data_IF_136749480522
#
_entry.id   IF_136749480522
#
_cell.length_a   1.000
_cell.length_b   1.000
_cell.length_c   1.000
_cell.angle_alpha   90.00
_cell.angle_beta   90.00
_cell.angle_gamma   90.00
#
_symmetry.space_group_name_H-M   'P 1'
#
loop_
_entity.id
_entity.type
_entity.pdbx_description
1 polymer ?
#
# COMPACT_ATOMS: atom_id res chain seq x y z
N UNK A 1 46.89 28.36 13.54
CA UNK A 1 45.68 26.96 13.65
C UNK A 1 44.68 27.16 12.70
N UNK A 2 44.67 26.43 11.38
CA UNK A 2 43.71 26.15 10.73
C UNK A 2 42.27 25.66 10.92
N UNK A 3 41.05 25.56 11.16
CA UNK A 3 40.50 25.50 11.17
C UNK A 3 39.98 24.17 9.62
N UNK A 4 39.90 22.82 10.01
CA UNK A 4 39.54 22.19 8.48
C UNK A 4 37.72 21.53 9.05
N UNK A 5 37.32 22.45 8.49
CA UNK A 5 35.91 22.66 8.25
C UNK A 5 35.13 20.69 7.46
N UNK A 6 35.16 20.03 8.40
CA UNK A 6 34.65 18.54 8.10
C UNK A 6 33.29 19.21 7.17
N UNK A 7 33.11 18.97 6.00
CA UNK A 7 31.80 18.77 4.85
C UNK A 7 31.55 17.50 5.48
N UNK A 8 30.11 17.63 6.37
CA UNK A 8 29.44 16.44 5.60
C UNK A 8 28.47 16.06 4.79
N UNK A 9 29.02 15.50 3.83
CA UNK A 9 27.94 15.31 2.34
C UNK A 9 27.04 14.41 2.55
N UNK A 10 25.80 14.75 3.42
CA UNK A 10 24.61 14.45 3.55
C UNK A 10 24.30 13.90 1.39
N UNK A 11 24.51 12.69 1.67
CA UNK A 11 24.01 12.29 0.97
C UNK A 11 22.48 12.09 0.67
N UNK A 12 21.72 12.65 -0.77
CA UNK A 12 20.25 12.73 -0.34
C UNK A 12 20.12 11.21 -0.14
N UNK A 13 18.81 10.91 0.60
CA UNK A 13 18.44 9.96 0.68
C UNK A 13 17.53 9.70 -0.47
N UNK A 14 17.17 7.66 -0.44
CA UNK A 14 17.33 7.39 -1.72
C UNK A 14 15.07 7.30 -1.71
N UNK A 15 14.53 7.76 -2.82
CA UNK A 15 13.34 8.43 -2.94
C UNK A 15 12.78 6.72 -2.78
N UNK A 16 11.97 6.53 -1.93
CA UNK A 16 11.06 5.69 -1.45
C UNK A 16 10.29 5.07 -2.89
N UNK A 17 10.08 3.79 -2.85
CA UNK A 17 9.55 2.77 -3.91
C UNK A 17 7.81 2.58 -3.78
N UNK A 18 7.25 2.18 -4.47
CA UNK A 18 5.60 1.52 -3.79
C UNK A 18 5.48 1.31 -5.09
N UNK A 19 4.96 -0.15 -5.03
CA UNK A 19 4.14 -0.84 -6.38
C UNK A 19 2.94 -0.58 -5.41
N UNK A 20 2.09 -0.43 -6.19
CA UNK A 20 0.34 -0.57 -5.92
C UNK A 20 0.13 -2.16 -7.13
N UNK A 21 -0.61 -2.73 -6.37
CA UNK A 21 -1.48 -4.08 -7.50
C UNK A 21 -2.58 -3.48 -7.91
N UNK A 22 -3.51 -3.58 -8.78
CA UNK A 22 -4.72 -3.39 -9.45
C UNK A 22 -5.31 -4.48 -9.96
N UNK A 23 -6.29 -4.55 -9.50
CA UNK A 23 -7.23 -5.44 -10.46
C UNK A 23 -8.23 -4.83 -10.38
N UNK A 24 -9.24 -5.53 -12.13
CA UNK A 24 -10.71 -4.79 -12.18
C UNK A 24 -11.79 -5.10 -10.90
N UNK A 25 -12.37 -4.16 -10.54
CA UNK A 25 -12.92 -3.84 -9.43
C UNK A 25 -12.28 -3.14 -8.19
N UNK A 26 -10.78 -2.56 -8.60
CA UNK A 26 -10.94 -2.25 -7.44
C UNK A 26 -11.71 -1.23 -6.68
N UNK A 27 -11.18 -0.40 -5.51
CA UNK A 27 -12.04 0.18 -4.83
C UNK A 27 -11.52 1.94 -5.78
N UNK A 28 -11.92 2.75 -5.60
CA UNK A 28 -11.12 3.86 -6.34
C UNK A 28 -10.42 4.66 -5.33
N UNK A 29 -11.51 4.62 -4.39
CA UNK A 29 -11.02 5.92 -3.13
C UNK A 29 -9.69 5.41 -2.16
N UNK A 30 -9.73 3.82 -2.25
CA UNK A 30 -9.17 3.53 -1.71
C UNK A 30 -7.44 3.30 -2.30
N UNK A 31 -7.73 2.85 -3.75
CA UNK A 31 -6.19 3.42 -4.67
C UNK A 31 -6.13 4.84 -4.55
N UNK A 32 -6.41 5.55 -5.20
CA UNK A 32 -6.30 6.94 -5.75
C UNK A 32 -6.16 7.91 -4.46
N UNK A 33 -6.40 8.05 -3.61
CA UNK A 33 -6.09 8.83 -2.21
C UNK A 33 -4.66 8.21 -1.87
N UNK A 34 -4.29 7.13 -1.04
CA UNK A 34 -2.97 7.02 -0.92
C UNK A 34 -1.69 6.71 -1.57
N UNK A 35 -2.48 6.87 -3.37
CA UNK A 35 -1.60 6.89 -4.63
C UNK A 35 -1.05 8.46 -5.08
N UNK A 36 -2.14 9.27 -4.41
CA UNK A 36 -2.00 10.89 -4.66
C UNK A 36 -1.24 11.59 -3.11
N UNK A 37 -1.47 10.89 -2.17
CA UNK A 37 -0.29 11.69 -0.90
C UNK A 37 1.03 10.86 -1.03
N UNK A 38 0.94 9.61 -1.40
CA UNK A 38 2.70 9.21 -1.63
C UNK A 38 2.84 10.09 -2.33
N UNK A 39 2.69 10.41 -4.45
CA UNK A 39 3.46 10.92 -5.17
C UNK A 39 3.48 12.30 -4.52
N UNK A 40 2.66 13.19 -3.74
CA UNK A 40 3.01 14.76 -3.30
C UNK A 40 4.32 14.41 -2.19
N UNK A 41 4.15 13.35 -2.06
CA UNK A 41 5.08 13.36 -0.10
C UNK A 41 6.56 13.14 -1.53
N UNK A 42 6.60 13.17 -2.34
CA UNK A 42 7.86 12.63 -3.33
C UNK A 42 8.03 10.95 -3.55
N UNK A 43 7.35 9.86 -3.28
CA UNK A 43 7.73 8.57 -3.73
C UNK A 43 7.74 8.49 -5.48
N UNK A 44 7.95 7.31 -5.58
CA UNK A 44 8.06 6.83 -6.68
C UNK A 44 7.05 5.72 -6.89
N UNK A 45 5.62 5.88 -7.73
CA UNK A 45 4.37 4.95 -6.89
C UNK A 45 4.21 4.48 -8.62
N UNK A 46 4.51 3.37 -8.89
CA UNK A 46 4.40 2.36 -9.55
C UNK A 46 2.83 1.59 -9.82
N UNK A 47 2.22 2.04 -10.74
CA UNK A 47 0.74 1.01 -10.52
C UNK A 47 1.13 -0.30 -11.06
N UNK A 48 1.18 -1.19 -10.91
CA UNK A 48 0.86 -2.75 -11.83
C UNK A 48 -0.58 -3.02 -12.08
N UNK A 49 -0.99 -3.66 -13.17
CA UNK A 49 -2.04 -4.24 -13.54
C UNK A 49 -2.18 -5.63 -13.11
N UNK A 50 -3.12 -6.30 -12.48
CA UNK A 50 -2.51 -8.04 -12.14
C UNK A 50 -2.56 -8.17 -13.90
N UNK A 51 -3.41 -8.18 -14.65
CA UNK A 51 -3.55 -8.67 -15.87
C UNK A 51 -2.53 -7.80 -17.30
N UNK A 52 -2.72 -8.25 -18.69
CA UNK A 52 -1.84 -8.20 -19.71
C UNK A 52 -2.56 -6.11 -19.73
N UNK A 53 -3.69 -6.23 -19.98
CA UNK A 53 -4.39 -4.67 -19.79
C UNK A 53 -3.74 -3.81 -18.59
N UNK A 54 -3.31 -2.37 -19.53
CA UNK A 54 -2.82 -1.33 -18.63
C UNK A 54 -4.04 -0.51 -17.93
N UNK A 55 -4.96 -0.78 -18.77
CA UNK A 55 -6.11 -0.19 -17.93
C UNK A 55 -6.87 -1.35 -17.31
N UNK A 56 -6.98 -0.60 -16.54
CA UNK A 56 -8.09 -1.41 -14.82
C UNK A 56 -8.82 -0.30 -14.22
N UNK A 57 -10.00 -1.16 -14.49
CA UNK A 57 -11.38 -0.66 -14.39
C UNK A 57 -11.95 -0.78 -12.79
N UNK A 58 -12.06 0.20 -12.27
CA UNK A 58 -12.63 -0.02 -10.75
C UNK A 58 -13.87 -0.36 -10.51
N UNK A 59 -14.36 -0.26 -9.56
CA UNK A 59 -15.67 -0.72 -9.21
C UNK A 59 -16.99 -0.14 -9.37
N UNK A 60 -16.48 1.62 -9.76
CA UNK A 60 -17.82 2.27 -10.21
C UNK A 60 -17.87 2.82 -11.36
N UNK A 61 -16.29 1.80 -12.21
CA UNK A 61 -16.47 2.55 -13.49
C UNK A 61 -15.50 3.49 -13.61
N UNK A 62 -14.41 4.06 -12.99
CA UNK A 62 -13.27 4.68 -13.34
C UNK A 62 -12.18 4.02 -13.46
N UNK A 63 -11.83 4.11 -14.51
CA UNK A 63 -10.55 3.24 -15.28
C UNK A 63 -9.30 4.37 -14.95
N UNK A 64 -8.08 3.83 -14.38
CA UNK A 64 -6.87 3.73 -14.38
C UNK A 64 -5.38 2.94 -15.51
N UNK A 65 -4.84 4.22 -15.61
CA UNK A 65 -3.94 3.59 -16.41
C UNK A 65 -2.51 3.12 -15.33
N UNK A 66 -2.18 1.83 -15.65
CA UNK A 66 -1.20 0.91 -15.30
C UNK A 66 -0.06 1.55 -15.53
N UNK A 67 1.15 1.18 -15.07
CA UNK A 67 2.34 1.62 -15.99
C UNK A 67 3.20 0.23 -16.37
N UNK A 68 2.82 -0.83 -16.16
CA UNK A 68 3.58 -2.02 -15.91
C UNK A 68 2.27 -3.07 -15.79
N UNK A 69 2.67 -4.38 -16.40
CA UNK A 69 1.70 -6.08 -15.44
C UNK A 69 2.80 -6.31 -14.64
N UNK A 70 1.78 -7.73 -13.48
CA UNK A 70 2.18 -7.64 -12.47
C UNK A 70 3.76 -8.29 -12.92
N UNK A 71 3.09 -9.48 -14.71
CA UNK A 71 4.59 -9.78 -14.44
C UNK A 71 6.38 -9.38 -14.97
N UNK A 72 6.00 -8.61 -15.32
CA UNK A 72 6.78 -7.42 -15.68
C UNK A 72 7.52 -6.99 -14.41
N UNK A 73 6.57 -6.68 -13.05
CA UNK A 73 7.39 -6.57 -12.04
C UNK A 73 8.73 -7.35 -11.61
N UNK A 74 8.34 -8.73 -12.30
CA UNK A 74 9.19 -9.78 -11.49
C UNK A 74 9.55 -9.65 -10.47
N UNK A 75 10.88 -9.58 -9.85
CA UNK A 75 11.73 -9.37 -8.25
C UNK A 75 12.17 -7.90 -7.96
N UNK A 76 11.57 -7.08 -8.81
CA UNK A 76 11.79 -5.52 -8.38
C UNK A 76 11.75 -5.48 -7.13
N UNK A 77 12.65 -4.49 -6.12
CA UNK A 77 12.73 -4.47 -4.78
C UNK A 77 11.29 -3.17 -4.32
N UNK A 78 10.13 -3.16 -4.03
CA UNK A 78 10.03 -1.78 -3.89
C UNK A 78 10.16 -1.57 -1.74
N UNK A 79 9.86 -0.53 -1.67
CA UNK A 79 9.72 0.08 -0.24
C UNK A 79 8.72 -0.36 0.28
N UNK A 80 7.61 -0.01 0.00
CA UNK A 80 6.39 -0.44 0.16
C UNK A 80 5.59 -1.36 -0.97
N UNK A 81 4.24 -2.25 -0.54
CA UNK A 81 3.73 -3.01 -1.62
C UNK A 81 2.14 -2.12 -1.45
N UNK A 82 1.40 -2.02 -1.60
CA UNK A 82 -0.26 -1.32 -1.39
C UNK A 82 -1.05 -2.21 -2.22
N UNK A 83 -2.11 -2.62 -1.31
CA UNK A 83 -3.46 -3.49 -2.37
C UNK A 83 -4.57 -2.23 -1.74
N UNK A 84 -5.39 -1.80 -2.75
CA UNK A 84 -6.74 -1.65 -2.25
C UNK A 84 -7.50 -2.48 -2.56
N UNK A 85 -8.88 -2.68 -1.38
CA UNK A 85 -9.78 -3.10 -1.40
C UNK A 85 -11.17 -3.34 -2.81
N UNK A 86 -12.02 -3.70 -2.84
CA UNK A 86 -13.02 -3.65 -3.27
C UNK A 86 -13.34 -4.97 -4.38
N UNK A 87 -14.31 -5.42 -5.03
CA UNK A 87 -14.78 -7.01 -5.75
C UNK A 87 -13.42 -6.97 -6.29
N UNK A 88 -12.21 -6.46 -6.72
CA UNK A 88 -11.16 -7.11 -7.61
C UNK A 88 -10.53 -7.59 -6.16
N UNK A 89 -10.53 -7.57 -5.46
CA UNK A 89 -9.68 -8.52 -4.45
C UNK A 89 -9.99 -9.96 -4.87
N UNK A 90 -11.20 -10.16 -5.15
CA UNK A 90 -11.44 -12.15 -5.26
C UNK A 90 -10.07 -12.16 -6.58
N UNK A 91 -10.03 -11.51 -7.56
CA UNK A 91 -9.14 -11.81 -8.70
C UNK A 91 -7.72 -11.78 -8.33
N UNK A 92 -6.96 -10.77 -7.11
CA UNK A 92 -5.89 -10.79 -6.23
C UNK A 92 -5.67 -12.03 -5.95
N UNK A 93 -6.75 -12.82 -5.12
CA UNK A 93 -6.64 -13.59 -4.08
C UNK A 93 -6.35 -14.94 -4.90
N UNK A 94 -7.39 -15.11 -6.61
CA UNK A 94 -6.74 -16.07 -6.83
C UNK A 94 -5.89 -16.45 -8.29
N UNK A 95 -5.05 -15.23 -8.01
CA UNK A 95 -3.72 -15.38 -8.45
C UNK A 95 -2.35 -16.08 -7.67
N UNK A 96 -1.78 -16.51 -8.05
CA UNK A 96 -0.48 -17.26 -6.86
C UNK A 96 0.56 -16.07 -7.24
N UNK A 97 0.46 -15.50 -8.40
CA UNK A 97 1.85 -14.24 -7.95
C UNK A 97 1.65 -13.40 -7.28
N UNK A 98 0.39 -12.83 -6.75
CA UNK A 98 0.43 -11.41 -5.44
C UNK A 98 0.47 -12.28 -4.29
N UNK A 99 -0.12 -13.62 -3.94
CA UNK A 99 0.95 -14.07 -2.75
C UNK A 99 2.02 -14.07 -2.87
N UNK A 100 2.60 -14.44 -4.27
CA UNK A 100 4.13 -14.79 -3.52
C UNK A 100 5.41 -13.40 -3.77
N UNK A 101 4.18 -12.34 -4.76
CA UNK A 101 4.83 -10.95 -4.64
C UNK A 101 4.76 -10.41 -3.07
N UNK A 102 3.76 -10.38 -2.35
CA UNK A 102 3.74 -10.57 -0.49
C UNK A 102 4.89 -10.96 -0.08
N UNK A 103 4.56 -11.95 -0.04
CA UNK A 103 5.82 -12.99 0.40
C UNK A 103 7.03 -12.64 0.75
N UNK A 104 7.95 -12.31 -0.75
CA UNK A 104 8.81 -11.73 -0.98
C UNK A 104 9.07 -10.42 -0.65
N UNK A 105 7.73 -9.16 -0.57
CA UNK A 105 7.62 -8.19 0.17
C UNK A 105 8.42 -8.18 1.37
N UNK A 106 7.79 -8.77 2.38
CA UNK A 106 7.74 -9.21 3.65
C UNK A 106 8.83 -10.10 4.09
N UNK A 107 9.80 -10.98 3.43
CA UNK A 107 11.22 -11.32 3.28
C UNK A 107 12.53 -10.44 3.02
N UNK A 108 11.86 -9.35 2.85
CA UNK A 108 12.90 -8.48 2.26
C UNK A 108 12.41 -6.99 3.25
N UNK A 109 11.61 -7.55 4.25
CA UNK A 109 11.56 -6.12 5.53
C UNK A 109 10.98 -5.19 4.42
N UNK A 110 10.32 -5.15 3.67
CA UNK A 110 9.19 -3.97 3.24
C UNK A 110 8.42 -3.72 3.65
N UNK A 111 7.60 -2.52 3.59
CA UNK A 111 6.08 -2.23 4.12
C UNK A 111 5.09 -3.22 3.15
N UNK A 112 4.04 -3.62 3.95
CA UNK A 112 2.51 -3.74 3.31
C UNK A 112 1.79 -3.44 3.63
N UNK A 113 0.82 -2.31 2.95
CA UNK A 113 -0.66 -1.91 3.15
C UNK A 113 -1.71 -2.64 2.53
N UNK A 114 -3.19 -2.86 3.15
CA UNK A 114 -4.03 -3.40 2.89
C UNK A 114 -5.13 -2.63 3.50
N UNK A 115 -5.96 -2.40 2.65
CA UNK A 115 -7.59 -1.83 3.06
C UNK A 115 -8.33 -2.55 2.46
N UNK A 116 -9.71 -2.51 3.39
CA UNK A 116 -10.72 -3.05 3.22
C UNK A 116 -10.82 -4.45 3.37
N UNK A 117 -11.00 -5.31 1.78
CA UNK A 117 -11.65 -6.59 1.84
C UNK A 117 -9.76 -6.99 1.60
N UNK A 118 -8.86 -6.33 1.23
CA UNK A 118 -7.17 -6.64 0.44
C UNK A 118 -6.34 -7.83 1.89
N UNK A 119 -6.98 -7.35 3.42
CA UNK A 119 -6.10 -8.09 4.02
C UNK A 119 -6.67 -9.62 4.31
N UNK A 120 -7.87 -9.96 3.17
CA UNK A 120 -7.81 -11.35 2.54
C UNK A 120 -6.56 -11.71 1.61
N UNK A 121 -6.12 -11.26 1.15
CA UNK A 121 -4.29 -11.69 0.62
C UNK A 121 -3.54 -11.68 1.29
N UNK A 122 -3.34 -10.55 2.18
CA UNK A 122 -2.15 -10.98 3.38
C UNK A 122 -2.54 -12.50 3.88
N UNK A 123 -3.87 -12.54 4.52
CA UNK A 123 -4.11 -14.08 4.94
C UNK A 123 -3.80 -15.18 4.04
N UNK A 124 -4.10 -15.62 2.86
CA UNK A 124 -3.81 -16.21 1.94
C UNK A 124 -2.46 -16.56 1.35
N UNK A 125 -1.63 -15.36 1.99
CA UNK A 125 -0.11 -14.92 1.68
C UNK A 125 0.43 -15.37 2.99
N UNK A 126 -0.21 -16.03 4.37
CA UNK A 126 0.52 -16.62 5.56
C UNK A 126 0.97 -15.16 6.48
N UNK A 127 0.63 -14.48 6.01
CA UNK A 127 1.13 -12.87 6.72
C UNK A 127 0.66 -11.88 8.28
N UNK A 128 -1.06 -12.82 7.94
CA UNK A 128 -1.37 -12.54 8.98
C UNK A 128 -1.65 -13.18 10.59
N UNK A 129 -0.70 -14.05 10.53
CA UNK A 129 -0.96 -15.10 11.90
C UNK A 129 -0.17 -14.20 12.65
N UNK A 130 -0.80 -14.55 13.51
CA UNK A 130 0.26 -13.86 15.14
C UNK A 130 0.07 -12.13 14.76
N UNK A 131 -0.54 -11.32 13.79
CA UNK A 131 -0.56 -9.71 13.60
C UNK A 131 -1.89 -9.13 14.56
N UNK A 132 -1.43 -8.32 14.72
CA UNK A 132 -2.97 -7.28 14.78
C UNK A 132 -3.01 -6.45 13.36
N UNK A 133 -4.35 -6.58 12.82
CA UNK A 133 -4.70 -5.87 11.92
C UNK A 133 -6.25 -5.88 11.68
N UNK A 134 -6.86 -4.75 11.01
CA UNK A 134 -7.63 -4.67 10.33
C UNK A 134 -8.19 -4.70 9.02
N UNK A 135 -9.89 -4.42 9.08
CA UNK A 135 -10.19 -4.99 7.32
C UNK A 135 -11.95 -4.31 7.97
N UNK A 136 -12.11 -4.42 6.38
CA UNK A 136 -13.74 -4.12 6.13
C UNK A 136 -15.05 -5.17 7.08
N UNK A 137 -15.92 -4.81 7.80
CA UNK A 137 -17.07 -5.76 8.13
C UNK A 137 -17.24 -6.88 7.07
N UNK A 138 -17.47 -6.75 6.22
CA UNK A 138 -18.34 -7.57 5.01
C UNK A 138 -16.87 -8.83 4.94
N UNK A 139 -15.70 -8.95 5.68
CA UNK A 139 -14.78 -9.98 5.29
C UNK A 139 -14.67 -10.78 6.64
N UNK A 140 -15.32 -9.80 8.05
CA UNK A 140 -14.95 -10.65 9.64
C UNK A 140 -15.02 -12.05 9.17
N UNK A 141 -16.03 -12.83 8.29
CA UNK A 141 -16.35 -14.00 8.57
C UNK A 141 -14.78 -15.06 8.55
N UNK A 142 -14.37 -14.53 7.53
CA UNK A 142 -12.82 -15.07 6.65
C UNK A 142 -11.57 -14.82 7.79
N UNK A 143 -11.93 -13.38 8.39
CA UNK A 143 -11.12 -12.68 9.53
C UNK A 143 -11.45 -12.40 10.35
N UNK A 144 -11.72 -13.27 11.60
CA UNK A 144 -12.26 -13.09 12.60
C UNK A 144 -11.71 -12.39 13.52
N UNK A 145 -10.52 -12.42 13.33
CA UNK A 145 -9.45 -11.65 14.39
C UNK A 145 -9.29 -10.51 13.91
N UNK A 146 -9.79 -9.76 13.03
CA UNK A 146 -10.01 -8.45 12.65
C UNK A 146 -10.67 -7.55 13.92
N UNK A 147 -9.64 -6.30 13.83
CA UNK A 147 -10.04 -5.47 15.14
C UNK A 147 -11.19 -4.24 14.37
N UNK A 148 -12.43 -4.47 14.78
CA UNK A 148 -13.19 -4.00 14.20
C UNK A 148 -13.45 -2.53 14.48
N UNK A 149 -13.04 -2.03 15.77
CA UNK A 149 -13.11 -0.62 16.32
C UNK A 149 -11.75 0.31 15.49
N UNK A 150 -11.16 -0.14 15.15
CA UNK A 150 -9.87 0.59 14.80
C UNK A 150 -9.80 0.41 13.00
N UNK A 151 -9.71 2.10 13.13
CA UNK A 151 -10.07 2.16 11.71
C UNK A 151 -8.54 2.52 10.90
N UNK A 152 -7.30 2.71 11.44
CA UNK A 152 -6.16 1.43 10.98
C UNK A 152 -5.31 1.20 11.86
N UNK A 153 -4.31 0.06 11.68
CA UNK A 153 -3.79 -0.67 12.78
C UNK A 153 -2.05 -1.06 12.08
N UNK A 154 -1.07 -0.97 12.37
CA UNK A 154 0.38 -1.07 12.40
C UNK A 154 0.93 -1.97 13.18
N UNK A 155 1.81 -3.46 12.56
CA UNK A 155 1.89 -3.96 13.20
C UNK A 155 3.17 -4.48 12.53
N UNK A 156 4.13 -4.34 12.98
CA UNK A 156 5.79 -4.82 12.60
C UNK A 156 5.75 -3.73 10.98
N UNK A 157 6.00 -4.66 9.80
CA UNK A 157 6.01 -4.05 8.58
C UNK A 157 4.70 -3.86 7.93
N UNK A 158 3.50 -4.09 8.79
CA UNK A 158 2.41 -4.76 8.22
C UNK A 158 1.76 -3.28 8.45
N UNK A 159 0.70 -3.07 7.44
CA UNK A 159 -0.17 -1.82 8.33
C UNK A 159 -1.74 -1.81 7.09
N UNK A 160 -2.73 -1.91 8.02
CA UNK A 160 -3.87 -2.25 7.51
C UNK A 160 -4.76 -1.03 7.78
N UNK A 161 -6.25 -0.92 6.76
CA UNK A 161 -7.02 -0.20 7.39
C UNK A 161 -8.66 -0.41 7.24
N UNK A 162 -9.63 -0.35 7.61
CA UNK A 162 -11.00 -0.63 7.39
C UNK A 162 -11.64 -0.42 5.99
N UNK A 163 -11.51 0.33 5.16
CA UNK A 163 -12.20 0.93 4.11
C UNK A 163 -12.46 2.24 3.40
N UNK A 164 -12.95 2.64 2.89
CA UNK A 164 -13.36 4.07 2.23
C UNK A 164 -12.96 4.72 2.61
N UNK A 165 -14.13 5.00 3.61
CA UNK A 165 -13.87 5.99 4.90
C UNK A 165 -12.57 5.81 5.47
N UNK A 166 -11.91 5.39 5.46
CA UNK A 166 -10.40 5.54 5.92
C UNK A 166 -8.80 5.73 5.26
N UNK A 167 -9.70 5.90 3.73
CA UNK A 167 -8.20 5.54 2.82
C UNK A 167 -7.58 7.12 2.94
N UNK A 168 -7.76 8.33 3.33
CA UNK A 168 -7.06 9.01 4.06
C UNK A 168 -5.93 8.78 5.06
N UNK A 169 -6.75 8.31 5.92
CA UNK A 169 -5.92 7.88 7.24
C UNK A 169 -4.63 6.63 7.11
N UNK A 170 -5.18 5.86 5.84
CA UNK A 170 -4.38 4.74 5.30
C UNK A 170 -3.61 5.09 4.26
N UNK A 171 -4.03 6.29 3.86
CA UNK A 171 -2.73 6.69 2.56
C UNK A 171 -1.74 8.19 3.74
N UNK A 172 -1.69 8.67 4.39
CA UNK A 172 -1.26 9.56 5.18
C UNK A 172 -0.55 8.48 6.34
N UNK A 173 -0.95 7.38 6.50
CA UNK A 173 -0.01 6.13 7.48
C UNK A 173 1.10 5.45 6.37
N UNK A 174 0.68 5.19 5.25
CA UNK A 174 1.78 5.00 3.90
C UNK A 174 2.98 6.55 3.96
N UNK A 175 2.38 7.35 4.13
CA UNK A 175 3.66 8.48 3.81
C UNK A 175 4.02 8.70 5.40
N UNK A 176 3.73 8.60 6.39
CA UNK A 176 4.26 8.32 7.99
C UNK A 176 5.48 7.40 8.16
N UNK A 177 5.17 6.02 7.46
CA UNK A 177 5.58 4.76 7.17
C UNK A 177 6.81 5.51 6.29
N UNK A 178 7.30 5.43 5.46
CA UNK A 178 8.16 5.97 4.82
C UNK A 178 9.07 7.06 4.20
N UNK A 179 8.39 8.15 4.95
CA UNK A 179 8.56 9.42 5.08
C UNK A 179 8.84 10.30 6.73
N UNK A 180 8.35 9.65 7.86
CA UNK A 180 8.38 10.05 9.04
C UNK A 180 6.94 10.90 9.11
N UNK A 181 6.29 11.12 10.26
CA UNK A 181 5.61 11.80 11.02
C UNK A 181 5.43 13.06 10.51
N UNK A 182 6.65 13.96 10.37
CA UNK A 182 6.54 15.45 10.20
C UNK A 182 6.23 15.82 8.64
N UNK A 183 6.27 14.33 7.31
CA UNK A 183 6.20 14.38 6.36
C UNK A 183 4.96 13.83 5.90
N UNK A 184 4.18 13.66 6.56
CA UNK A 184 2.77 12.88 6.85
C UNK A 184 1.56 14.17 7.10
N UNK A 185 2.64 14.95 8.21
CA UNK A 185 1.86 16.02 9.12
C UNK A 185 2.13 17.44 8.06
N UNK A 186 3.05 17.54 7.35
CA UNK A 186 2.85 18.30 6.08
C UNK A 186 1.90 18.45 4.82
N UNK A 187 1.49 17.00 4.60
CA UNK A 187 1.03 16.50 3.79
C UNK A 187 -0.28 15.97 3.95
N UNK A 188 -0.69 16.62 5.37
CA UNK A 188 -2.20 16.46 5.43
C UNK A 188 -2.32 18.01 5.78
N UNK A 189 -2.10 18.77 5.92
CA UNK A 189 -2.14 20.07 6.04
C UNK A 189 -1.81 20.86 4.61
N UNK A 190 -1.06 19.91 3.60
CA UNK A 190 -1.35 20.74 2.57
C UNK A 190 -2.73 20.36 1.32
N UNK A 191 -3.51 19.30 2.27
CA UNK A 191 -5.02 18.78 1.46
C UNK A 191 -6.27 19.45 2.69
N UNK A 192 -5.81 20.36 3.25
CA UNK A 192 -6.74 20.76 4.27
C UNK A 192 -7.60 20.05 5.59
N UNK A 193 -6.57 18.55 5.72
CA UNK A 193 -6.89 17.36 6.53
C UNK A 193 -6.30 17.87 8.30
#
# INVERSE_FOLDING_TARGET
MGFVGLRYSISPMPIPTVLVILADGFEEIEAVTPIDLLRRAGARVTLSSLGESLSVTGRTGISLAAEVPLDAVGTSAFDCVLIPGGPGVALLRADPRVAARLRLQAARGGWIGAICAAPLVLKDAGLLEGKRFTAHPSVVKELPDALGGERTVVDGKLFTSRGAGTALDFGLLAVENLFGRDAAASIAKSICS
#
